data_IF_412526451948
#
_entry.id   IF_412526451948
#
_cell.length_a   1.000
_cell.length_b   1.000
_cell.length_c   1.000
_cell.angle_alpha   90.00
_cell.angle_beta   90.00
_cell.angle_gamma   90.00
#
_symmetry.space_group_name_H-M   'P 1'
#
loop_
_entity.id
_entity.type
_entity.pdbx_description
1 polymer ?
#
# COMPACT_ATOMS: atom_id res chain seq x y z
N UNK A 1 17.04 47.99 25.83
CA UNK A 1 15.69 47.50 24.75
C UNK A 1 16.14 46.07 23.66
N UNK A 2 15.70 44.62 23.94
CA UNK A 2 16.04 43.64 23.12
C UNK A 2 15.04 43.45 21.89
N UNK A 3 15.34 43.95 20.79
CA UNK A 3 14.69 43.66 19.86
C UNK A 3 13.94 41.82 19.77
N UNK A 4 12.79 42.13 20.11
CA UNK A 4 11.85 40.59 20.00
C UNK A 4 12.25 39.80 18.29
N UNK A 5 12.71 38.76 18.49
CA UNK A 5 12.75 38.26 17.38
C UNK A 5 11.33 37.20 16.81
N UNK A 6 11.17 37.26 15.35
CA UNK A 6 10.25 36.93 15.19
C UNK A 6 9.91 35.63 14.86
N UNK A 7 8.69 34.99 14.94
CA UNK A 7 8.35 33.66 15.41
C UNK A 7 8.41 33.72 13.86
N UNK A 8 9.52 32.39 13.61
CA UNK A 8 10.04 31.52 12.64
C UNK A 8 8.80 30.68 11.84
N UNK A 9 7.84 31.14 11.02
CA UNK A 9 7.09 30.46 10.17
C UNK A 9 7.36 29.24 9.93
N UNK A 10 7.72 27.79 11.12
CA UNK A 10 7.98 26.39 10.52
C UNK A 10 7.22 26.35 8.89
N UNK A 11 8.03 26.47 8.17
CA UNK A 11 7.28 26.34 6.21
C UNK A 11 6.01 25.65 6.25
N UNK A 12 5.08 25.25 5.52
CA UNK A 12 4.79 24.40 4.81
C UNK A 12 5.06 23.57 4.03
N UNK A 13 6.65 23.91 3.71
CA UNK A 13 7.75 22.85 2.86
C UNK A 13 8.07 21.36 3.92
N UNK A 14 8.27 21.61 5.00
CA UNK A 14 8.51 20.65 5.90
C UNK A 14 7.84 19.69 6.17
N UNK A 15 6.10 19.62 6.10
CA UNK A 15 5.33 18.69 5.80
C UNK A 15 5.02 18.27 4.78
N UNK A 16 5.27 18.84 3.65
CA UNK A 16 5.40 18.21 2.44
C UNK A 16 6.77 16.99 2.00
N UNK A 17 7.81 17.73 2.17
CA UNK A 17 8.79 16.72 2.73
C UNK A 17 9.28 15.79 3.60
N UNK A 18 8.44 15.60 4.87
CA UNK A 18 8.20 14.20 5.32
C UNK A 18 6.91 13.22 5.22
N UNK A 19 5.85 13.81 3.92
CA UNK A 19 4.67 12.92 3.44
C UNK A 19 5.83 12.06 2.17
N UNK A 20 6.78 13.12 1.56
CA UNK A 20 7.40 12.45 0.40
C UNK A 20 8.42 10.84 1.02
N UNK A 21 9.11 11.03 1.87
CA UNK A 21 9.89 10.61 2.31
C UNK A 21 9.34 8.79 3.03
N UNK A 22 8.12 9.08 3.39
CA UNK A 22 6.85 7.71 4.02
C UNK A 22 6.62 7.33 2.92
N UNK A 23 6.64 7.92 1.48
CA UNK A 23 6.31 7.59 0.32
C UNK A 23 7.09 6.20 -0.32
N UNK A 24 8.41 6.90 -0.41
CA UNK A 24 9.37 6.07 -1.06
C UNK A 24 9.64 5.25 -0.15
N UNK A 25 9.73 4.88 0.81
CA UNK A 25 10.18 3.83 1.89
C UNK A 25 9.18 2.57 1.65
N UNK A 26 7.99 2.75 1.45
CA UNK A 26 7.31 1.63 1.68
C UNK A 26 6.26 1.67 -0.35
N UNK A 27 6.74 -0.36 -0.07
CA UNK A 27 5.87 -0.68 -1.13
C UNK A 27 4.86 -1.29 -0.76
N UNK A 28 3.35 -1.74 -1.84
CA UNK A 28 2.44 -2.44 -1.65
C UNK A 28 3.07 -4.22 -1.33
N UNK A 29 1.81 -4.47 -1.10
CA UNK A 29 2.13 -6.08 -1.01
C UNK A 29 1.41 -6.52 -2.47
N UNK A 30 1.95 -7.51 -2.47
CA UNK A 30 1.70 -8.45 -4.08
C UNK A 30 0.17 -8.41 -3.56
N UNK A 31 -0.74 -8.47 -5.24
CA UNK A 31 -1.96 -9.26 -4.79
C UNK A 31 -3.12 -8.20 -3.86
N UNK A 32 -2.56 -7.03 -3.59
CA UNK A 32 -3.55 -5.98 -2.73
C UNK A 32 -5.05 -6.31 -3.03
N UNK A 33 -5.49 -6.10 -3.89
CA UNK A 33 -7.15 -6.46 -4.25
C UNK A 33 -7.32 -7.66 -3.57
N UNK A 34 -6.85 -8.99 -3.55
CA UNK A 34 -7.24 -9.95 -2.56
C UNK A 34 -7.02 -9.85 -1.76
N UNK A 35 -5.94 -9.57 -0.91
CA UNK A 35 -5.42 -9.41 0.59
C UNK A 35 -6.94 -8.69 1.23
N UNK A 36 -7.34 -7.26 0.41
CA UNK A 36 -7.99 -6.48 0.75
C UNK A 36 -9.69 -7.27 1.27
N UNK A 37 -9.76 -7.94 -0.41
CA UNK A 37 -10.96 -8.74 -0.25
C UNK A 37 -10.97 -9.99 0.59
N UNK A 38 -10.08 -11.14 1.12
CA UNK A 38 -10.05 -11.80 1.79
C UNK A 38 -10.34 -11.21 3.60
N UNK A 39 -9.60 -9.96 3.49
CA UNK A 39 -9.30 -9.23 4.97
C UNK A 39 -10.51 -9.12 5.29
N UNK A 40 -11.39 -8.48 4.83
CA UNK A 40 -12.63 -7.75 4.61
C UNK A 40 -14.19 -9.02 5.21
N UNK A 41 -13.76 -9.50 3.95
CA UNK A 41 -14.71 -11.12 4.00
C UNK A 41 -14.55 -11.49 5.64
N UNK A 42 -13.14 -12.36 6.11
CA UNK A 42 -12.96 -12.57 7.20
C UNK A 42 -13.52 -11.62 8.50
N UNK A 43 -13.38 -10.35 8.03
CA UNK A 43 -14.16 -9.67 8.90
C UNK A 43 -15.45 -9.60 9.00
N UNK A 44 -16.68 -10.06 8.30
CA UNK A 44 -17.80 -10.19 7.97
C UNK A 44 -18.49 -8.36 7.57
N UNK A 45 -17.34 -7.74 6.76
CA UNK A 45 -17.85 -6.04 6.54
C UNK A 45 -18.62 -6.69 4.94
N UNK A 46 -19.36 -5.84 4.90
CA UNK A 46 -19.69 -5.70 3.15
C UNK A 46 -18.70 -4.48 2.92
N UNK A 47 -18.61 -4.34 1.41
CA UNK A 47 -18.21 -2.96 0.86
C UNK A 47 -18.19 -1.70 1.24
N UNK A 48 -19.80 -2.05 1.74
CA UNK A 48 -20.44 -1.06 2.14
C UNK A 48 -20.34 -0.07 3.20
N UNK A 49 -19.57 -0.95 4.28
CA UNK A 49 -19.38 -0.99 5.60
C UNK A 49 -18.04 -0.69 5.81
N UNK A 50 -16.53 -1.38 4.54
CA UNK A 50 -15.76 -1.00 4.84
C UNK A 50 -15.87 0.43 4.05
N UNK A 51 -16.29 0.59 3.09
CA UNK A 51 -16.18 2.25 2.45
C UNK A 51 -16.72 3.69 3.46
N UNK A 52 -17.87 2.81 4.24
CA UNK A 52 -17.99 3.88 4.93
C UNK A 52 -16.81 4.18 6.65
N UNK A 53 -16.54 2.59 6.94
CA UNK A 53 -15.39 2.93 7.96
C UNK A 53 -13.78 3.88 7.76
N UNK A 54 -13.88 3.94 6.32
CA UNK A 54 -12.59 4.46 6.04
C UNK A 54 -12.92 6.17 5.46
N UNK A 55 -14.12 6.35 4.79
CA UNK A 55 -14.85 7.71 4.86
C UNK A 55 -14.93 7.53 3.03
N UNK A 56 -14.23 6.83 2.26
CA UNK A 56 -14.57 6.76 0.90
C UNK A 56 -15.93 5.78 0.56
N UNK A 57 -16.16 6.42 -0.98
CA UNK A 57 -16.91 5.79 -2.09
C UNK A 57 -16.98 4.13 -1.85
N UNK A 58 -18.17 3.22 -1.78
CA UNK A 58 -17.81 1.97 -2.06
C UNK A 58 -17.16 1.88 -3.77
N UNK A 59 -17.54 2.27 -4.55
CA UNK A 59 -17.13 2.25 -5.88
C UNK A 59 -15.28 2.25 -6.00
N UNK A 60 -14.83 3.07 -4.66
CA UNK A 60 -13.10 3.02 -4.67
C UNK A 60 -12.71 1.86 -3.78
N UNK A 61 -13.63 1.27 -2.78
CA UNK A 61 -12.96 0.00 -2.46
C UNK A 61 -13.29 -1.21 -3.60
N UNK A 62 -14.42 -0.74 -4.33
CA UNK A 62 -14.68 -2.21 -5.44
C UNK A 62 -13.43 -2.21 -6.35
N UNK A 63 -12.76 -0.75 -7.01
CA UNK A 63 -12.14 -0.92 -7.67
C UNK A 63 -10.75 -1.11 -7.39
N UNK A 64 -10.47 -0.87 -5.88
CA UNK A 64 -9.29 -1.34 -5.04
C UNK A 64 -9.23 -2.74 -5.00
N UNK A 65 -10.61 -3.16 -4.54
CA UNK A 65 -10.39 -5.12 -4.42
C UNK A 65 -9.88 -5.71 -5.87
N UNK A 66 -10.93 -4.93 -6.94
CA UNK A 66 -10.32 -5.58 -8.36
C UNK A 66 -9.05 -5.12 -9.06
N UNK A 67 -8.44 -4.82 -8.01
CA UNK A 67 -6.70 -3.79 -8.60
C UNK A 67 -7.00 -3.07 -9.68
N UNK A 68 -7.89 -2.23 -9.95
CA UNK A 68 -8.07 -1.44 -10.58
C UNK A 68 -7.85 0.51 -10.05
N UNK A 69 -8.12 0.21 -9.10
CA UNK A 69 -7.06 1.06 -8.26
C UNK A 69 -6.37 1.06 -7.40
N UNK A 70 -5.21 2.03 -7.35
CA UNK A 70 -4.29 1.88 -5.87
C UNK A 70 -4.62 3.14 -4.84
N UNK A 71 -4.67 2.32 -3.70
CA UNK A 71 -5.03 3.68 -2.42
C UNK A 71 -4.08 4.39 -2.08
N UNK A 72 -4.44 5.77 -1.93
CA UNK A 72 -3.63 6.83 -1.26
C UNK A 72 -2.97 5.60 -0.13
N UNK A 73 -1.13 6.23 0.17
CA UNK A 73 -0.71 6.30 1.31
C UNK A 73 -1.39 6.33 2.86
N UNK A 74 -2.65 7.20 2.90
CA UNK A 74 -3.47 7.37 3.97
C UNK A 74 -4.44 6.37 4.11
N UNK A 75 -5.03 6.73 2.43
CA UNK A 75 -6.32 5.32 2.86
C UNK A 75 -5.70 3.90 3.09
N UNK A 76 -4.54 3.49 2.40
CA UNK A 76 -3.85 2.13 2.64
C UNK A 76 -3.77 2.00 4.58
N UNK A 77 -2.79 3.39 4.99
CA UNK A 77 -3.10 3.20 6.79
C UNK A 77 -4.18 3.33 7.27
N UNK A 78 -5.40 3.67 6.52
CA UNK A 78 -6.90 3.36 7.25
C UNK A 78 -7.21 1.95 7.13
N UNK A 79 -6.93 1.49 5.82
CA UNK A 79 -7.68 -0.32 5.73
C UNK A 79 -6.63 -1.18 6.52
N UNK A 80 -5.41 -0.96 6.95
CA UNK A 80 -4.23 -1.39 7.60
C UNK A 80 -5.29 -1.42 9.42
N UNK A 81 -5.48 -0.31 9.66
CA UNK A 81 -6.19 0.10 10.63
C UNK A 81 -7.55 -1.03 10.87
N UNK A 82 -8.50 -0.80 10.15
CA UNK A 82 -9.69 -1.53 9.90
C UNK A 82 -9.58 -3.20 9.67
N UNK A 83 -8.76 -3.24 8.75
CA UNK A 83 -8.89 -4.68 8.49
C UNK A 83 -8.15 -5.54 8.99
N UNK A 84 -7.32 -5.14 9.84
CA UNK A 84 -5.93 -5.35 10.78
C UNK A 84 -5.05 -6.44 10.27
N UNK A 85 -4.80 -5.47 8.55
CA UNK A 85 -3.14 -6.64 7.79
C UNK A 85 -2.60 -5.53 7.84
N UNK A 86 -1.15 -6.03 6.94
CA UNK A 86 -0.71 -5.00 6.64
C UNK A 86 -0.76 -5.48 4.94
N UNK A 87 -0.97 -4.00 4.70
CA UNK A 87 -0.56 -3.69 3.10
C UNK A 87 0.26 -3.13 2.39
N UNK A 88 1.28 -2.26 3.23
CA UNK A 88 2.46 -1.55 2.85
C UNK A 88 3.54 -2.74 3.79
N UNK A 89 4.24 -2.49 3.13
CA UNK A 89 5.87 -3.15 3.26
C UNK A 89 7.22 -2.16 3.18
N UNK A 90 7.84 -1.95 4.19
CA UNK A 90 8.96 -1.24 3.67
C UNK A 90 9.82 -1.40 3.00
N UNK A 91 10.40 -0.68 1.93
CA UNK A 91 11.21 -0.90 0.62
C UNK A 91 12.94 -1.55 1.14
N UNK A 92 12.92 -2.20 2.19
CA UNK A 92 14.20 -2.55 2.07
C UNK A 92 15.12 -3.69 1.86
N UNK A 93 16.07 -4.23 1.84
CA UNK A 93 16.76 -5.25 1.00
C UNK A 93 16.70 -6.46 1.59
N UNK A 94 16.39 -6.20 2.87
CA UNK A 94 15.94 -7.44 3.89
C UNK A 94 14.29 -8.06 3.40
N UNK A 95 13.56 -7.43 3.36
CA UNK A 95 12.09 -7.46 2.85
C UNK A 95 11.81 -8.06 1.27
N UNK A 96 12.56 -7.64 0.26
CA UNK A 96 12.83 -8.19 -0.58
C UNK A 96 13.72 -9.98 -0.66
N UNK A 97 14.35 -9.86 0.07
CA UNK A 97 15.49 -11.24 0.47
C UNK A 97 14.50 -12.26 0.86
N UNK A 98 13.36 -12.11 1.91
CA UNK A 98 12.38 -12.15 2.60
C UNK A 98 11.43 -12.88 1.45
N UNK A 99 10.78 -12.15 0.38
CA UNK A 99 9.99 -11.93 -0.70
C UNK A 99 10.60 -12.73 -1.88
N UNK A 100 11.82 -13.34 -2.09
CA UNK A 100 12.74 -14.29 -2.60
C UNK A 100 12.46 -15.41 -1.99
N UNK A 101 12.69 -15.59 -0.46
CA UNK A 101 13.13 -16.37 -0.04
C UNK A 101 10.97 -17.96 0.32
N UNK A 102 10.52 -16.62 0.06
CA UNK A 102 9.53 -17.03 0.16
C UNK A 102 8.48 -17.50 -0.90
N UNK A 103 9.07 -17.29 -2.07
CA UNK A 103 8.51 -17.77 -3.41
C UNK A 103 9.13 -18.72 -3.80
N UNK A 104 10.48 -18.72 -3.50
CA UNK A 104 11.41 -20.01 -3.48
C UNK A 104 10.62 -21.31 -2.60
N UNK A 105 10.18 -21.06 -1.28
CA UNK A 105 9.72 -21.74 -0.22
C UNK A 105 8.29 -22.21 -0.88
N UNK A 106 7.15 -21.94 -1.91
CA UNK A 106 6.32 -22.43 -1.98
C UNK A 106 6.68 -23.06 -3.34
N UNK A 107 7.85 -23.06 -3.92
CA UNK A 107 8.02 -23.79 -5.18
C UNK A 107 7.91 -22.86 -6.37
N UNK A 108 7.60 -21.61 -6.50
CA UNK A 108 8.08 -20.74 -7.34
C UNK A 108 9.23 -20.48 -7.83
N UNK A 109 9.11 -20.83 -9.07
CA UNK A 109 10.56 -21.13 -9.59
C UNK A 109 10.98 -19.78 -10.36
N UNK A 110 12.34 -19.30 -10.69
CA UNK A 110 12.60 -17.42 -11.20
C UNK A 110 11.78 -17.76 -12.57
N UNK A 111 11.60 -19.14 -13.46
CA UNK A 111 10.87 -19.00 -14.26
C UNK A 111 9.31 -19.05 -14.68
N UNK A 112 8.82 -19.17 -13.36
CA UNK A 112 7.25 -18.41 -13.04
C UNK A 112 7.09 -17.53 -13.19
N UNK A 113 7.52 -16.76 -12.54
CA UNK A 113 7.94 -15.08 -12.66
C UNK A 113 8.32 -13.95 -13.67
N UNK A 114 9.18 -15.03 -14.61
CA UNK A 114 9.15 -14.15 -15.68
C UNK A 114 8.57 -14.83 -17.30
N UNK A 115 8.40 -15.77 -17.00
CA UNK A 115 6.77 -16.41 -17.97
C UNK A 115 5.68 -15.20 -18.41
N UNK A 116 5.67 -14.35 -17.84
CA UNK A 116 4.42 -13.76 -17.77
C UNK A 116 5.08 -12.33 -18.48
N UNK A 117 6.26 -12.38 -18.62
CA UNK A 117 7.07 -11.21 -19.49
C UNK A 117 7.66 -11.89 -20.78
N UNK A 118 7.49 -12.83 -20.81
CA UNK A 118 8.16 -13.03 -22.27
C UNK A 118 7.60 -13.65 -23.31
N UNK A 119 6.01 -13.14 -23.06
CA UNK A 119 4.66 -13.33 -24.08
C UNK A 119 4.03 -12.50 -24.43
N UNK A 120 4.71 -11.44 -24.29
CA UNK A 120 4.30 -9.99 -25.00
C UNK A 120 5.27 -9.45 -25.78
N UNK A 121 6.13 -10.34 -26.18
CA UNK A 121 7.05 -10.10 -27.54
C UNK A 121 6.95 -10.29 -28.45
N UNK A 122 6.06 -11.61 -29.18
CA UNK A 122 6.26 -12.28 -30.13
C UNK A 122 4.50 -11.63 -30.43
N UNK A 123 4.63 -10.23 -31.27
CA UNK A 123 3.23 -10.08 -32.19
C UNK A 123 3.55 -8.35 -33.05
#
# INVERSE_FOLDING_TARGET
MQPGGAPQRRGRVDRYVGVVERVERYEFVDDLGNVIRKAREARFLTREQLAEMVGEKVSTIRRIENNELKPSFELARKLERVLKVKLLVEATDEVFERAVSKAQKRGLTIGDVLGDRLKSEDL
#
